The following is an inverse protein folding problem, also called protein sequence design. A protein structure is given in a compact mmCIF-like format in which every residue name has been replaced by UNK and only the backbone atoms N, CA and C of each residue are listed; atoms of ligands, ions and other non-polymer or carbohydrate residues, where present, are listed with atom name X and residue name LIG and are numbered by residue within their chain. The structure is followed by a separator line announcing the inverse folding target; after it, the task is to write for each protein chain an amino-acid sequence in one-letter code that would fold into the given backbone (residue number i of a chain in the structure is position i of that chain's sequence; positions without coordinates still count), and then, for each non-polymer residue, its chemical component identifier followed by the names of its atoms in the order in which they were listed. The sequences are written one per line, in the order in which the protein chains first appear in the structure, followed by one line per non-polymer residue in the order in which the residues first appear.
data_IF_578215218540
#
_entry.id   IF_578215218540
#
_cell.length_a   1.000
_cell.length_b   1.000
_cell.length_c   1.000
_cell.angle_alpha   90.00
_cell.angle_beta   90.00
_cell.angle_gamma   90.00
#
_symmetry.space_group_name_H-M   'P 1'
#
loop_
_entity.id
_entity.type
_entity.pdbx_description
1 polymer ?
#
# COMPACT_ATOMS: atom_id res chain seq x y z
N UNK A 1 -38.65 58.33 58.84
CA UNK A 1 -38.03 56.95 57.61
C UNK A 1 -36.31 56.93 57.47
N UNK A 2 -36.03 55.95 58.18
CA UNK A 2 -34.72 55.65 58.57
C UNK A 2 -34.16 54.73 57.54
N UNK A 3 -33.57 54.67 56.35
CA UNK A 3 -32.42 53.59 56.19
C UNK A 3 -31.33 53.28 56.81
N UNK A 4 -31.75 52.03 56.60
CA UNK A 4 -29.88 51.15 57.38
C UNK A 4 -28.97 50.94 56.34
N UNK A 5 -27.92 51.38 56.29
CA UNK A 5 -26.68 51.42 55.53
C UNK A 5 -26.31 49.73 56.04
N UNK A 6 -26.26 48.79 55.02
CA UNK A 6 -25.50 47.59 55.17
C UNK A 6 -24.23 48.06 55.26
N UNK A 7 -23.82 47.39 56.20
CA UNK A 7 -22.18 47.04 55.97
C UNK A 7 -21.61 46.13 54.99
N UNK A 8 -21.33 46.14 53.84
CA UNK A 8 -20.68 45.29 53.35
C UNK A 8 -18.76 45.19 53.78
N UNK A 9 -18.47 43.88 54.47
CA UNK A 9 -17.39 42.93 55.11
C UNK A 9 -16.25 43.46 53.49
N UNK A 10 -15.35 44.27 54.17
CA UNK A 10 -14.31 44.41 52.98
C UNK A 10 -13.67 43.26 52.75
N UNK A 11 -13.20 42.88 51.97
CA UNK A 11 -12.76 41.38 51.67
C UNK A 11 -11.12 41.32 52.01
N UNK A 12 -10.56 40.99 53.09
CA UNK A 12 -9.48 40.15 53.59
C UNK A 12 -8.44 40.77 52.38
N UNK A 13 -7.17 41.53 52.48
CA UNK A 13 -6.27 41.77 51.60
C UNK A 13 -5.27 40.20 51.23
N UNK A 14 -4.98 39.24 52.50
CA UNK A 14 -4.38 38.44 52.15
C UNK A 14 -5.01 37.40 51.68
N UNK A 15 -6.40 37.17 51.24
CA UNK A 15 -6.84 36.16 50.29
C UNK A 15 -6.48 36.87 48.64
N UNK A 16 -6.85 38.24 48.73
CA UNK A 16 -7.12 38.58 47.32
C UNK A 16 -5.47 38.82 46.87
N UNK A 17 -4.62 38.96 47.86
CA UNK A 17 -3.34 38.69 46.77
C UNK A 17 -2.51 37.28 46.55
N UNK A 18 -3.11 36.33 47.51
CA UNK A 18 -2.89 34.96 47.48
C UNK A 18 -3.35 34.72 46.11
N UNK A 19 -4.52 34.48 45.47
CA UNK A 19 -5.41 34.64 44.63
C UNK A 19 -4.64 35.08 43.24
N UNK A 20 -4.35 36.36 43.76
CA UNK A 20 -3.36 36.38 42.31
C UNK A 20 -1.91 36.61 41.90
N UNK A 21 -1.95 35.51 43.05
CA UNK A 21 -0.21 35.08 42.86
C UNK A 21 -0.31 33.81 42.20
N UNK A 22 -1.67 33.01 42.14
CA UNK A 22 -1.95 31.51 41.85
C UNK A 22 -2.70 32.22 40.20
N UNK A 23 -3.14 32.75 39.76
CA UNK A 23 -3.43 33.79 38.79
C UNK A 23 -2.31 33.79 37.85
N UNK A 24 -1.29 35.10 38.02
CA UNK A 24 0.02 34.87 37.66
C UNK A 24 0.60 33.85 37.31
N UNK A 25 0.78 32.85 38.12
CA UNK A 25 1.21 31.75 37.78
C UNK A 25 0.51 30.77 37.00
N UNK A 26 -0.69 30.50 36.58
CA UNK A 26 -1.46 29.85 35.67
C UNK A 26 -0.95 31.14 34.50
N UNK A 27 -1.40 31.94 34.33
CA UNK A 27 -0.66 32.55 32.85
C UNK A 27 0.24 32.66 32.23
N UNK A 28 1.39 32.41 33.62
CA UNK A 28 2.75 32.18 33.11
C UNK A 28 3.37 30.62 32.19
N UNK A 29 2.34 29.64 33.13
CA UNK A 29 2.58 28.38 32.10
C UNK A 29 1.71 28.52 30.60
N UNK A 30 0.70 29.03 30.77
CA UNK A 30 0.11 28.91 29.12
C UNK A 30 0.89 29.13 28.10
N UNK A 31 1.65 30.34 27.77
CA UNK A 31 2.78 30.50 26.80
C UNK A 31 3.82 29.89 26.77
N UNK A 32 4.55 28.79 27.96
CA UNK A 32 5.46 27.93 27.96
C UNK A 32 5.31 26.31 26.97
N UNK A 33 3.67 25.86 27.93
CA UNK A 33 2.82 25.06 26.93
C UNK A 33 3.19 25.43 25.88
N UNK A 34 2.12 26.31 25.44
CA UNK A 34 2.17 26.87 23.84
C UNK A 34 3.64 26.97 23.28
N UNK A 35 4.63 27.65 23.51
CA UNK A 35 6.05 27.59 23.25
C UNK A 35 6.07 26.08 22.60
N UNK A 36 6.56 25.01 23.49
CA UNK A 36 6.81 23.86 23.53
C UNK A 36 5.59 23.05 22.69
N UNK A 37 4.72 22.89 22.16
CA UNK A 37 3.48 22.38 21.57
C UNK A 37 3.97 23.28 19.78
N UNK A 38 4.42 24.34 20.22
CA UNK A 38 4.62 24.94 18.41
C UNK A 38 6.48 24.39 18.19
N UNK A 39 6.99 24.10 19.09
CA UNK A 39 8.63 23.34 18.99
C UNK A 39 8.18 21.66 18.25
N UNK A 40 6.99 21.00 18.85
CA UNK A 40 6.87 19.83 19.13
C UNK A 40 6.07 19.73 17.31
N UNK A 41 5.81 20.89 16.98
CA UNK A 41 4.56 20.52 15.64
C UNK A 41 5.91 21.37 14.77
N UNK A 42 7.19 22.22 15.39
CA UNK A 42 7.86 22.31 14.39
C UNK A 42 9.04 20.93 14.46
N UNK A 43 9.01 20.63 14.92
CA UNK A 43 9.57 19.46 14.93
C UNK A 43 8.62 17.96 14.01
N UNK A 44 8.25 17.97 13.92
CA UNK A 44 7.42 16.94 13.20
C UNK A 44 7.47 17.63 11.69
N UNK A 45 7.29 18.95 11.66
CA UNK A 45 7.44 19.33 10.64
C UNK A 45 9.14 19.32 9.66
N UNK A 46 10.03 18.92 10.16
CA UNK A 46 11.17 18.63 10.05
C UNK A 46 11.39 17.09 9.41
N UNK A 47 10.35 16.08 10.02
CA UNK A 47 10.61 14.77 9.51
C UNK A 47 10.06 14.43 8.03
N UNK A 48 8.98 14.96 8.27
CA UNK A 48 7.87 15.10 6.88
C UNK A 48 8.83 15.08 5.15
N UNK A 49 9.82 16.10 5.25
CA UNK A 49 10.54 16.96 4.78
C UNK A 49 12.17 16.56 3.94
N UNK A 50 12.20 15.33 4.59
CA UNK A 50 13.44 14.80 3.75
C UNK A 50 12.88 13.43 2.84
N UNK A 51 12.49 14.29 1.58
CA UNK A 51 12.47 13.47 0.33
C UNK A 51 14.23 13.52 0.34
N UNK A 52 14.82 12.62 0.72
CA UNK A 52 15.85 12.13 0.52
C UNK A 52 16.01 12.01 -1.21
N UNK A 53 16.42 13.10 -2.19
CA UNK A 53 16.95 13.48 -2.98
C UNK A 53 18.64 12.84 -3.16
N UNK A 54 18.87 11.41 -3.00
CA UNK A 54 19.89 10.59 -3.01
C UNK A 54 20.29 11.49 -4.89
N UNK A 55 21.01 11.88 -4.90
CA UNK A 55 21.48 11.69 -6.78
C UNK A 55 21.65 10.69 -6.90
N UNK A 56 21.37 9.67 -7.48
CA UNK A 56 21.02 7.73 -7.86
C UNK A 56 21.75 7.71 -9.46
N UNK A 57 21.99 7.29 -9.75
CA UNK A 57 22.47 7.05 -10.78
C UNK A 57 21.55 7.70 -12.33
N UNK A 58 21.54 8.22 -13.20
CA UNK A 58 20.71 8.73 -14.17
C UNK A 58 20.71 7.66 -15.14
N UNK A 59 18.71 7.16 -14.81
CA UNK A 59 18.44 6.08 -15.82
C UNK A 59 17.05 6.61 -16.70
N UNK A 60 17.36 5.85 -17.48
CA UNK A 60 16.53 5.55 -18.86
C UNK A 60 15.39 5.52 -18.71
N UNK A 61 15.08 4.32 -17.82
CA UNK A 61 13.57 4.25 -17.38
C UNK A 61 13.21 5.14 -16.75
N UNK A 62 11.65 5.13 -17.07
CA UNK A 62 10.84 6.14 -16.57
C UNK A 62 10.15 6.19 -15.16
N UNK A 63 10.77 4.68 -14.70
CA UNK A 63 10.03 4.63 -13.05
C UNK A 63 11.22 3.50 -12.27
N UNK A 64 11.93 3.52 -11.57
CA UNK A 64 13.05 2.66 -11.07
C UNK A 64 12.85 2.92 -9.21
N UNK A 65 13.19 1.61 -8.71
CA UNK A 65 13.24 1.44 -7.24
C UNK A 65 14.07 0.38 -6.80
N UNK A 66 15.05 0.47 -6.25
CA UNK A 66 15.96 0.14 -5.40
C UNK A 66 15.23 0.12 -3.95
N UNK A 67 15.31 -0.99 -3.19
CA UNK A 67 15.28 -1.59 -2.06
C UNK A 67 15.71 -2.65 -1.37
N UNK A 68 15.99 -2.61 -0.09
CA UNK A 68 16.61 -3.35 0.77
C UNK A 68 15.78 -4.17 1.32
N UNK A 69 15.83 -5.47 0.77
CA UNK A 69 15.19 -6.93 1.14
C UNK A 69 14.64 -7.15 2.39
N UNK A 70 15.36 -6.35 3.85
CA UNK A 70 15.13 -7.29 4.99
C UNK A 70 14.19 -6.43 5.40
N UNK A 71 14.52 -4.65 5.22
CA UNK A 71 13.84 -3.92 6.05
C UNK A 71 12.96 -3.01 4.99
N UNK A 72 13.00 -3.44 3.73
CA UNK A 72 12.12 -2.92 3.10
C UNK A 72 12.20 -1.61 2.89
N UNK A 73 13.51 -1.11 3.37
CA UNK A 73 13.72 0.55 3.04
C UNK A 73 14.29 0.92 1.54
N UNK A 74 13.74 2.03 1.09
CA UNK A 74 14.24 2.49 -0.36
C UNK A 74 15.64 3.10 -0.36
N UNK A 75 16.95 2.33 -0.82
CA UNK A 75 17.83 2.68 -1.36
C UNK A 75 18.16 3.73 -2.71
N UNK A 76 16.67 3.64 -3.43
CA UNK A 76 16.77 4.31 -4.93
C UNK A 76 15.23 4.72 -5.09
N UNK A 77 14.66 5.60 -5.36
CA UNK A 77 13.28 6.09 -5.83
C UNK A 77 13.52 7.30 -7.39
N UNK A 78 12.78 6.35 -8.31
CA UNK A 78 12.65 7.22 -9.46
C UNK A 78 10.71 7.07 -9.69
N UNK A 79 10.09 8.22 -9.68
CA UNK A 79 8.69 8.09 -10.34
C UNK A 79 8.25 6.51 -9.70
N UNK A 80 8.29 6.25 -8.29
CA UNK A 80 8.27 4.64 -7.50
C UNK A 80 6.57 4.49 -7.23
N UNK A 81 5.69 6.07 -7.46
CA UNK A 81 4.46 5.79 -6.86
C UNK A 81 3.43 6.27 -8.39
N UNK A 82 4.18 6.71 -9.20
CA UNK A 82 3.33 6.59 -10.64
C UNK A 82 2.77 5.02 -11.23
N UNK A 83 1.34 5.18 -11.82
CA UNK A 83 0.81 4.06 -12.09
C UNK A 83 1.29 4.09 -13.92
N UNK A 84 2.13 2.43 -13.69
CA UNK A 84 2.34 2.01 -15.01
C UNK A 84 1.66 0.38 -15.39
N UNK A 85 1.75 0.25 -16.70
CA UNK A 85 1.73 -1.22 -17.06
C UNK A 85 2.68 -1.82 -16.64
N UNK A 86 2.79 -3.30 -15.52
CA UNK A 86 3.98 -3.98 -15.33
C UNK A 86 4.43 -4.93 -16.61
N UNK A 87 3.63 -5.15 -17.47
CA UNK A 87 3.74 -6.12 -18.43
C UNK A 87 4.12 -7.33 -18.32
N UNK A 88 4.84 -8.46 -18.59
CA UNK A 88 5.09 -9.21 -18.15
C UNK A 88 4.71 -9.62 -16.24
N UNK A 89 5.38 -8.84 -15.98
CA UNK A 89 5.37 -9.10 -14.29
C UNK A 89 4.04 -8.72 -13.50
N UNK A 90 3.08 -8.76 -14.29
CA UNK A 90 1.63 -9.51 -13.71
C UNK A 90 1.33 -11.02 -14.02
N UNK A 91 2.39 -11.72 -14.53
CA UNK A 91 2.38 -13.32 -14.24
C UNK A 91 2.62 -13.67 -12.87
N UNK A 92 3.53 -12.79 -11.90
CA UNK A 92 3.33 -12.79 -10.65
C UNK A 92 2.33 -13.07 -9.83
N UNK A 93 1.12 -12.44 -10.37
CA UNK A 93 -0.17 -12.26 -9.78
C UNK A 93 -0.61 -13.48 -10.17
N UNK A 94 -0.63 -14.25 -11.23
CA UNK A 94 -1.41 -15.10 -12.12
C UNK A 94 -0.90 -16.42 -11.37
N UNK A 95 0.79 -16.48 -11.20
CA UNK A 95 1.40 -17.35 -10.37
C UNK A 95 0.69 -17.54 -8.86
N UNK A 96 0.92 -16.43 -8.72
CA UNK A 96 0.09 -16.48 -6.72
C UNK A 96 -1.48 -17.83 -7.02
N UNK A 97 -2.54 -16.63 -7.54
CA UNK A 97 -3.74 -17.42 -7.43
C UNK A 97 -3.10 -18.86 -8.15
N UNK A 98 -2.17 -18.89 -9.15
CA UNK A 98 -2.45 -20.54 -9.27
C UNK A 98 -1.91 -21.49 -8.05
N UNK A 99 -0.92 -20.93 -7.67
CA UNK A 99 -0.46 -21.97 -6.40
C UNK A 99 -1.61 -21.61 -5.00
N UNK A 100 -2.17 -20.81 -4.78
CA UNK A 100 -3.05 -20.85 -3.66
C UNK A 100 -4.26 -21.99 -4.23
N UNK A 101 -4.62 -22.18 -5.58
CA UNK A 101 -5.96 -23.04 -5.70
C UNK A 101 -5.10 -24.34 -5.67
N UNK A 102 -3.72 -24.53 -5.84
CA UNK A 102 -2.90 -25.93 -5.81
C UNK A 102 -2.61 -26.12 -4.39
N UNK A 103 -2.53 -25.16 -3.24
CA UNK A 103 -2.11 -25.30 -2.20
C UNK A 103 -3.57 -25.40 -1.26
N UNK A 104 -4.76 -24.97 -1.90
CA UNK A 104 -5.91 -25.47 -0.90
C UNK A 104 -6.32 -26.83 -1.72
N UNK A 105 -5.78 -27.27 -2.79
CA UNK A 105 -6.60 -28.64 -3.12
C UNK A 105 -7.17 -28.15 -3.96
N UNK A 106 -7.72 -27.29 -4.94
CA UNK A 106 -9.00 -27.04 -6.07
C UNK A 106 -8.13 -27.96 -6.95
N UNK A 107 -7.10 -27.43 -7.34
CA UNK A 107 -6.65 -27.99 -8.57
C UNK A 107 -5.23 -28.98 -8.46
N UNK A 108 -4.86 -29.44 -9.64
CA UNK A 108 -3.57 -30.33 -9.33
C UNK A 108 -2.74 -30.41 -10.66
N UNK A 109 -1.62 -30.68 -10.37
CA UNK A 109 -0.67 -30.19 -11.01
C UNK A 109 -0.60 -31.17 -12.26
N UNK A 110 -1.40 -32.67 -12.24
CA UNK A 110 -1.95 -33.56 -13.52
C UNK A 110 -3.36 -33.40 -13.99
N UNK A 111 -4.21 -31.83 -13.35
CA UNK A 111 -5.19 -32.04 -14.10
C UNK A 111 -4.92 -31.52 -15.50
N UNK A 112 -6.15 -31.56 -16.07
CA UNK A 112 -5.75 -31.69 -17.88
C UNK A 112 -6.67 -29.86 -17.77
N UNK A 113 -6.00 -28.90 -19.15
CA UNK A 113 -6.49 -27.99 -19.10
C UNK A 113 -6.59 -27.91 -20.63
N UNK A 114 -7.57 -27.90 -21.07
CA UNK A 114 -8.05 -27.62 -22.51
C UNK A 114 -7.83 -25.82 -22.85
N UNK A 115 -7.16 -25.62 -23.86
CA UNK A 115 -7.05 -24.48 -24.36
C UNK A 115 -8.06 -23.76 -25.17
N UNK A 116 -8.88 -22.71 -25.05
CA UNK A 116 -9.67 -21.91 -25.82
C UNK A 116 -9.43 -21.18 -26.73
N UNK A 117 -10.32 -21.14 -27.61
CA UNK A 117 -10.39 -20.23 -28.80
C UNK A 117 -9.87 -18.64 -28.52
N UNK A 118 -9.97 -17.95 -27.17
CA UNK A 118 -9.36 -17.35 -26.65
C UNK A 118 -8.06 -16.67 -26.40
N UNK A 119 -7.42 -17.96 -25.30
CA UNK A 119 -6.26 -18.30 -24.65
C UNK A 119 -5.43 -18.28 -26.15
N UNK A 120 -5.90 -19.20 -27.13
CA UNK A 120 -5.02 -19.40 -28.34
C UNK A 120 -4.65 -17.87 -29.08
N UNK A 121 -5.70 -17.09 -29.00
CA UNK A 121 -5.65 -15.57 -30.10
C UNK A 121 -4.78 -14.77 -29.04
N UNK A 122 -4.29 -15.09 -28.02
CA UNK A 122 -3.16 -13.72 -26.92
C UNK A 122 -2.01 -13.83 -28.12
N UNK A 123 -1.61 -12.67 -27.93
CA UNK A 123 -0.62 -11.87 -28.71
C UNK A 123 0.31 -11.46 -27.44
N UNK A 124 1.80 -11.26 -28.49
CA UNK A 124 3.10 -11.49 -27.53
C UNK A 124 3.95 -12.43 -26.93
N UNK A 125 3.86 -12.96 -25.81
CA UNK A 125 4.98 -13.96 -25.83
C UNK A 125 4.15 -15.19 -25.49
N UNK A 126 4.02 -16.06 -26.50
CA UNK A 126 3.71 -17.49 -26.52
C UNK A 126 4.22 -18.61 -26.49
N UNK A 127 3.49 -19.78 -26.03
CA UNK A 127 4.21 -20.94 -26.19
C UNK A 127 3.43 -21.62 -27.73
N UNK A 128 2.71 -20.95 -28.00
CA UNK A 128 1.92 -21.17 -29.52
C UNK A 128 0.69 -22.43 -28.88
N UNK A 129 0.23 -22.39 -28.16
CA UNK A 129 -0.78 -23.42 -27.64
C UNK A 129 -2.46 -23.31 -28.66
N UNK A 130 -2.84 -24.46 -29.81
CA UNK A 130 -3.78 -24.76 -30.55
C UNK A 130 -4.84 -24.71 -29.68
N UNK A 131 -5.94 -23.97 -30.17
CA UNK A 131 -7.26 -24.37 -29.82
C UNK A 131 -7.66 -25.80 -29.67
N UNK A 132 -8.48 -26.70 -28.41
CA UNK A 132 -8.89 -27.72 -28.50
C UNK A 132 -7.65 -28.54 -27.50
N UNK A 133 -6.45 -27.97 -27.85
CA UNK A 133 -4.74 -28.84 -27.30
C UNK A 133 -5.68 -28.66 -25.61
N UNK A 134 -5.06 -29.43 -25.01
CA UNK A 134 -4.94 -29.97 -23.83
C UNK A 134 -3.27 -30.26 -23.27
N UNK A 135 -3.12 -29.57 -22.10
CA UNK A 135 -1.99 -29.08 -21.22
C UNK A 135 -2.04 -29.94 -19.78
N UNK A 136 -1.03 -30.18 -18.75
CA UNK A 136 -1.33 -30.39 -17.64
C UNK A 136 -0.97 -29.31 -17.42
N UNK A 137 -1.56 -28.43 -15.23
CA UNK A 137 -1.17 -27.62 -14.61
C UNK A 137 0.09 -27.64 -14.59
N UNK A 138 1.25 -28.38 -14.63
CA UNK A 138 2.07 -28.51 -14.21
C UNK A 138 2.80 -27.86 -15.83
N UNK A 139 2.46 -28.30 -17.27
CA UNK A 139 2.98 -27.89 -18.52
C UNK A 139 2.65 -26.52 -18.49
N UNK A 140 2.02 -26.06 -18.30
CA UNK A 140 1.25 -24.77 -18.28
C UNK A 140 1.86 -23.87 -17.15
N UNK A 141 2.38 -24.25 -16.18
CA UNK A 141 3.29 -22.98 -14.62
C UNK A 141 4.20 -23.10 -15.50
N UNK A 142 5.07 -24.24 -16.10
CA UNK A 142 6.35 -23.75 -17.15
C UNK A 142 6.59 -23.29 -18.35
N UNK A 143 5.45 -22.81 -19.21
CA UNK A 143 5.16 -22.13 -20.03
C UNK A 143 5.18 -20.70 -19.55
N UNK A 144 3.94 -20.04 -18.50
CA UNK A 144 4.37 -19.27 -17.98
C UNK A 144 5.50 -18.52 -17.36
N UNK A 145 5.70 -19.37 -16.39
CA UNK A 145 7.64 -18.94 -15.94
C UNK A 145 8.70 -18.78 -16.95
N UNK A 146 8.68 -19.36 -17.42
CA UNK A 146 10.13 -20.50 -18.72
C UNK A 146 10.12 -18.89 -19.71
N UNK A 147 8.76 -19.34 -20.83
CA UNK A 147 8.42 -18.34 -22.11
C UNK A 147 7.72 -17.46 -21.77
N UNK A 148 7.41 -16.82 -20.23
CA UNK A 148 5.85 -16.16 -20.46
C UNK A 148 5.10 -15.75 -21.19
N UNK A 149 4.42 -17.26 -21.51
CA UNK A 149 3.29 -17.65 -22.28
C UNK A 149 2.06 -16.74 -22.09
N UNK A 150 1.41 -15.69 -22.67
CA UNK A 150 0.27 -15.47 -22.42
C UNK A 150 -0.36 -16.17 -23.04
N UNK A 151 -0.92 -16.85 -23.92
CA UNK A 151 -1.74 -18.23 -24.54
C UNK A 151 -2.25 -19.20 -23.16
N UNK A 152 -0.74 -19.88 -22.32
CA UNK A 152 -0.75 -20.30 -21.02
C UNK A 152 -1.20 -19.69 -19.97
N UNK A 153 -1.35 -18.21 -19.74
CA UNK A 153 -2.00 -17.27 -18.67
C UNK A 153 -3.00 -17.62 -18.90
N UNK A 154 -3.86 -17.30 -20.02
CA UNK A 154 -5.01 -17.25 -20.37
C UNK A 154 -6.09 -18.56 -20.02
N UNK A 155 -5.33 -20.09 -20.32
CA UNK A 155 -5.91 -21.12 -20.29
C UNK A 155 -5.99 -21.06 -19.01
N UNK A 156 -4.91 -21.00 -18.22
CA UNK A 156 -4.79 -21.50 -16.87
C UNK A 156 -5.97 -20.49 -15.94
N UNK A 157 -5.98 -19.27 -16.39
CA UNK A 157 -7.30 -18.11 -15.73
C UNK A 157 -8.59 -18.72 -15.84
N UNK A 158 -8.55 -19.00 -17.30
CA UNK A 158 -10.11 -19.60 -18.03
C UNK A 158 -10.32 -21.08 -17.07
N UNK A 159 -9.48 -21.65 -16.62
CA UNK A 159 -9.65 -23.08 -15.98
C UNK A 159 -9.90 -22.91 -14.67
N UNK A 160 -9.49 -22.15 -14.10
CA UNK A 160 -9.43 -21.75 -12.33
C UNK A 160 -10.77 -21.02 -12.35
N UNK A 161 -11.33 -20.12 -12.77
CA UNK A 161 -11.91 -18.93 -12.98
C UNK A 161 -13.11 -18.74 -13.87
N UNK A 162 -13.41 -19.71 -14.64
CA UNK A 162 -14.07 -20.03 -15.55
C UNK A 162 -14.09 -18.64 -16.94
N UNK A 163 -13.37 -17.48 -16.58
CA UNK A 163 -12.64 -16.66 -17.58
C UNK A 163 -11.83 -16.04 -17.19
N UNK A 164 -10.74 -15.39 -18.22
CA UNK A 164 -10.34 -14.29 -17.91
C UNK A 164 -10.26 -12.98 -16.73
N UNK A 165 -11.36 -12.50 -17.55
CA UNK A 165 -12.24 -11.41 -16.42
C UNK A 165 -12.60 -12.28 -14.65
N UNK A 166 -13.26 -12.81 -14.59
CA UNK A 166 -13.22 -13.79 -13.17
C UNK A 166 -12.00 -13.47 -12.50
N UNK A 167 -10.89 -14.26 -13.43
CA UNK A 167 -9.52 -14.61 -12.82
C UNK A 167 -8.81 -13.01 -12.53
N UNK A 168 -8.91 -11.85 -13.46
CA UNK A 168 -8.90 -10.23 -13.34
C UNK A 168 -8.98 -9.73 -11.92
N UNK A 169 -10.73 -10.26 -11.47
CA UNK A 169 -11.31 -10.26 -10.21
C UNK A 169 -11.01 -10.32 -9.27
N UNK A 170 -10.36 -11.49 -9.05
CA UNK A 170 -9.63 -11.99 -8.16
C UNK A 170 -8.32 -11.39 -8.32
N UNK A 171 -7.47 -11.38 -8.72
CA UNK A 171 -6.06 -10.80 -8.82
C UNK A 171 -6.07 -9.23 -8.31
N UNK A 172 -7.08 -8.30 -8.44
CA UNK A 172 -7.94 -7.28 -7.74
C UNK A 172 -8.17 -7.50 -6.12
N UNK A 173 -8.54 -8.16 -6.26
CA UNK A 173 -9.38 -8.99 -4.53
C UNK A 173 -7.97 -8.83 -4.18
N UNK A 174 -7.00 -9.50 -4.07
CA UNK A 174 -5.52 -10.50 -3.68
C UNK A 174 -4.81 -8.88 -3.37
N UNK A 175 -4.80 -7.93 -4.36
CA UNK A 175 -3.67 -6.60 -4.07
C UNK A 175 -4.43 -5.64 -3.25
N UNK A 176 -5.74 -5.83 -3.11
CA UNK A 176 -6.47 -4.91 -1.97
C UNK A 176 -6.32 -5.29 -0.65
N UNK A 177 -5.87 -6.55 -0.39
CA UNK A 177 -5.59 -7.16 1.08
C UNK A 177 -3.95 -6.76 1.38
N UNK A 178 -3.02 -6.30 0.33
CA UNK A 178 -1.86 -6.08 0.72
C UNK A 178 -1.23 -4.49 0.81
N UNK A 179 -2.53 -3.67 0.81
CA UNK A 179 -2.47 -2.29 0.86
C UNK A 179 -2.85 -1.99 2.20
#
# INVERSE_FOLDING_TARGET
MIVRYNNTKVPDRKIFMRNNKILRKKYLLLPLCFFFLLLHICMISVYAGQENSTSGPELSAPSAVLMEAETGQFVYAKDKDTRRSPASVTKIMTLILIFDHLHAGDISLTDPVTTSAHAKSMGGSQVFLEEGEIQTVETLIKCIVIASGNDASVAMAEFISGSEQEFVAQMNCVLTVWE
#
